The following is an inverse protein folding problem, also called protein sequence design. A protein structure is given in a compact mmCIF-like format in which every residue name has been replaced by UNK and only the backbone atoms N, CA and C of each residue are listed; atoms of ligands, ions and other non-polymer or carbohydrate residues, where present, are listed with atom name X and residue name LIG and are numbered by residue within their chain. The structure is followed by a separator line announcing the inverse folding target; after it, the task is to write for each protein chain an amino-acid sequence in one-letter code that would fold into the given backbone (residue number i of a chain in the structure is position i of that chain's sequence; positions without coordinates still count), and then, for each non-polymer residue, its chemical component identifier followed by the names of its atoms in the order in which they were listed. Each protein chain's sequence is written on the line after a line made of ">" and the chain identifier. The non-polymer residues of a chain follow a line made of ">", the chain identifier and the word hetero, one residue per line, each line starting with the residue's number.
data_IF_693668008311
#
_entry.id   IF_693668008311
#
_cell.length_a   1.000
_cell.length_b   1.000
_cell.length_c   1.000
_cell.angle_alpha   90.00
_cell.angle_beta   90.00
_cell.angle_gamma   90.00
#
_symmetry.space_group_name_H-M   'P 1'
#
loop_
_entity.id
_entity.type
_entity.pdbx_description
1 polymer ?
#
# COMPACT_ATOMS: atom_id res chain seq x y z
N UNK A 1 -4.72 18.64 -27.03
CA UNK A 1 -5.75 17.39 -26.32
C UNK A 1 -5.37 18.02 -24.83
N UNK A 2 -6.18 18.56 -23.89
CA UNK A 2 -6.09 18.22 -22.96
C UNK A 2 -5.88 17.11 -21.70
N UNK A 3 -4.95 16.73 -20.99
CA UNK A 3 -4.51 15.59 -20.38
C UNK A 3 -6.19 14.73 -19.25
N UNK A 4 -6.46 16.21 -18.76
CA UNK A 4 -8.03 16.32 -18.12
C UNK A 4 -9.34 15.95 -19.00
N UNK A 5 -9.23 16.24 -20.35
CA UNK A 5 -10.09 16.55 -21.33
C UNK A 5 -10.19 14.53 -21.24
N UNK A 6 -9.13 14.12 -21.77
CA UNK A 6 -8.76 12.92 -22.50
C UNK A 6 -8.73 11.74 -21.19
N UNK A 7 -8.97 11.98 -19.91
CA UNK A 7 -8.94 11.27 -18.88
C UNK A 7 -10.31 11.17 -18.61
N UNK A 8 -10.83 11.83 -18.47
CA UNK A 8 -12.58 12.12 -18.09
C UNK A 8 -13.28 11.23 -19.41
N UNK A 9 -12.82 11.71 -21.23
CA UNK A 9 -13.43 10.58 -21.52
C UNK A 9 -13.02 8.88 -21.75
N UNK A 10 -11.46 8.47 -21.18
CA UNK A 10 -11.66 7.11 -20.96
C UNK A 10 -12.38 7.06 -19.78
N UNK A 11 -12.64 7.41 -18.87
CA UNK A 11 -13.09 7.09 -17.49
C UNK A 11 -14.85 7.37 -17.92
N UNK A 12 -15.43 7.62 -18.99
CA UNK A 12 -16.99 7.58 -19.47
C UNK A 12 -17.47 8.92 -18.86
N UNK A 13 -16.31 9.70 -18.63
CA UNK A 13 -17.15 10.94 -17.45
C UNK A 13 -16.96 10.52 -15.52
N UNK A 14 -16.79 9.77 -15.28
CA UNK A 14 -17.25 8.71 -14.23
C UNK A 14 -15.71 8.70 -13.44
N UNK A 15 -14.90 9.67 -13.17
CA UNK A 15 -13.73 9.25 -12.52
C UNK A 15 -13.53 8.55 -11.51
N UNK A 16 -12.22 7.79 -11.19
CA UNK A 16 -12.48 7.52 -9.59
C UNK A 16 -12.78 8.09 -8.57
N UNK A 17 -13.35 7.68 -7.63
CA UNK A 17 -13.78 8.45 -6.61
C UNK A 17 -12.47 8.49 -5.17
N UNK A 18 -11.41 7.61 -5.31
CA UNK A 18 -10.15 7.29 -5.00
C UNK A 18 -9.33 6.95 -5.50
N UNK A 19 -7.73 6.72 -5.19
CA UNK A 19 -6.70 5.97 -5.40
C UNK A 19 -6.02 5.68 -4.29
N UNK A 20 -5.49 4.47 -4.14
CA UNK A 20 -4.17 4.17 -3.03
C UNK A 20 -3.44 3.63 -3.40
N UNK A 21 -2.20 3.79 -2.70
CA UNK A 21 -0.96 3.08 -2.45
C UNK A 21 -0.56 2.42 -1.58
N UNK A 22 0.26 1.34 -2.06
CA UNK A 22 1.03 0.25 -0.67
C UNK A 22 2.25 0.44 -0.50
N UNK A 23 2.53 1.42 0.78
CA UNK A 23 3.86 1.42 1.10
C UNK A 23 4.49 0.81 2.19
N UNK A 24 5.53 0.32 2.33
CA UNK A 24 6.58 -0.05 3.76
C UNK A 24 6.24 1.33 4.52
N UNK A 25 6.05 0.68 6.15
CA UNK A 25 6.08 1.70 7.00
C UNK A 25 7.71 2.43 7.00
N UNK A 26 7.91 3.50 7.52
CA UNK A 26 9.14 4.09 7.36
C UNK A 26 10.29 3.35 7.99
N UNK A 27 10.07 2.78 9.55
CA UNK A 27 11.18 1.81 9.35
C UNK A 27 11.66 0.38 9.08
N UNK A 28 10.85 -0.16 8.16
CA UNK A 28 10.74 -1.31 7.10
C UNK A 28 11.60 -0.91 6.41
N UNK A 29 12.25 -2.06 5.22
CA UNK A 29 12.97 -2.05 3.76
C UNK A 29 12.34 -1.13 2.70
N UNK A 30 12.39 -0.60 2.03
CA UNK A 30 12.03 0.53 1.17
C UNK A 30 11.84 -0.92 0.22
N UNK A 31 10.76 -0.88 -0.22
CA UNK A 31 10.44 -2.02 -1.52
C UNK A 31 9.31 -1.84 -1.81
N UNK A 32 9.28 -2.31 -3.30
CA UNK A 32 7.92 -2.37 -3.54
C UNK A 32 6.89 -3.55 -3.02
N UNK A 33 5.89 -2.96 -3.02
CA UNK A 33 4.71 -3.91 -2.70
C UNK A 33 3.73 -3.98 -3.72
N UNK A 34 3.37 -5.01 -4.04
CA UNK A 34 2.68 -5.52 -5.08
C UNK A 34 1.08 -4.63 -4.40
N UNK A 35 0.56 -4.31 -5.27
CA UNK A 35 -1.09 -3.78 -5.56
C UNK A 35 -1.27 -2.13 -5.90
N UNK A 36 -2.44 -1.76 -5.15
CA UNK A 36 -2.63 -0.31 -5.17
C UNK A 36 -3.60 -0.45 -6.19
N UNK A 37 -4.42 0.60 -6.01
CA UNK A 37 -5.68 1.28 -7.42
C UNK A 37 -6.10 1.75 -7.33
N UNK A 38 -7.57 2.01 -7.79
CA UNK A 38 -8.27 3.25 -7.43
C UNK A 38 -10.25 2.47 -7.99
N UNK A 39 -10.56 2.82 -7.01
CA UNK A 39 -12.08 2.69 -7.02
C UNK A 39 -13.35 3.70 -7.71
N UNK A 40 -14.19 3.19 -8.58
CA UNK A 40 -15.83 4.48 -8.61
C UNK A 40 -16.81 4.87 -7.16
N UNK A 41 -16.31 3.41 -6.56
CA UNK A 41 -17.35 3.79 -5.41
C UNK A 41 -17.46 4.42 -4.02
N UNK A 42 -17.92 4.96 -3.55
CA UNK A 42 -18.31 6.27 -2.24
C UNK A 42 -16.71 5.57 -1.66
N UNK A 43 -15.67 7.00 -1.54
CA UNK A 43 -14.16 6.48 -0.80
C UNK A 43 -14.47 6.03 0.34
N UNK A 44 -15.73 6.59 1.42
CA UNK A 44 -16.05 6.49 2.80
C UNK A 44 -16.60 4.95 2.87
N UNK A 45 -16.47 4.05 1.76
CA UNK A 45 -16.97 3.21 1.71
C UNK A 45 -15.69 2.06 2.15
N UNK A 46 -14.99 2.29 1.14
CA UNK A 46 -13.54 1.75 0.84
C UNK A 46 -12.52 2.04 2.22
N UNK A 47 -12.68 3.21 2.97
CA UNK A 47 -12.35 3.79 4.25
C UNK A 47 -13.12 2.34 5.30
N UNK A 48 -14.10 2.16 5.05
CA UNK A 48 -14.90 1.48 6.35
C UNK A 48 -13.82 0.04 5.75
N UNK A 49 -13.80 -0.25 4.61
CA UNK A 49 -13.23 -1.47 4.02
C UNK A 49 -11.45 -1.23 5.14
N UNK A 50 -10.78 -0.72 4.81
CA UNK A 50 -9.27 -0.29 5.65
C UNK A 50 -9.63 -1.06 6.83
N UNK A 51 -10.61 -0.12 7.52
CA UNK A 51 -10.66 -0.20 9.43
C UNK A 51 -11.41 -1.18 9.30
N UNK A 52 -11.64 -2.21 8.98
CA UNK A 52 -12.46 -4.06 8.81
C UNK A 52 -10.96 -4.54 8.81
N UNK A 53 -10.33 -4.42 8.38
CA UNK A 53 -9.08 -5.35 7.89
C UNK A 53 -8.25 -5.16 8.57
N UNK A 54 -7.93 -3.81 9.28
CA UNK A 54 -7.06 -3.38 10.17
C UNK A 54 -7.54 -4.37 11.33
N UNK A 55 -9.05 -4.22 12.14
CA UNK A 55 -9.45 -4.68 13.30
C UNK A 55 -9.53 -6.18 13.34
N UNK A 56 -9.92 -6.80 11.74
CA UNK A 56 -10.17 -8.25 11.94
C UNK A 56 -9.02 -8.88 11.74
N UNK A 57 -7.89 -8.15 11.50
CA UNK A 57 -6.56 -8.48 11.03
C UNK A 57 -6.82 -10.07 10.00
N UNK A 58 -7.96 -9.45 9.05
CA UNK A 58 -7.82 -10.05 7.67
C UNK A 58 -8.45 -9.58 6.60
N UNK A 59 -8.68 -9.74 5.11
CA UNK A 59 -9.21 -9.72 4.38
C UNK A 59 -8.66 -9.40 2.67
N UNK A 60 -9.00 -8.65 2.01
CA UNK A 60 -8.66 -8.31 0.60
C UNK A 60 -7.31 -7.45 1.19
N UNK A 61 -7.00 -6.09 1.80
CA UNK A 61 -6.44 -5.29 1.61
C UNK A 61 -5.12 -5.75 3.22
N UNK A 62 -5.46 -6.85 3.87
CA UNK A 62 -4.75 -7.29 4.76
C UNK A 62 -3.24 -7.84 4.47
N UNK A 63 -3.09 -8.68 3.75
CA UNK A 63 -1.44 -8.75 2.98
C UNK A 63 -1.55 -8.45 1.68
N UNK A 64 -0.18 -8.31 1.58
CA UNK A 64 0.45 -8.05 0.25
C UNK A 64 1.93 -8.57 0.06
N UNK A 65 2.24 -9.04 -0.86
CA UNK A 65 3.70 -9.47 -1.37
C UNK A 65 4.45 -8.34 -1.57
N UNK A 66 5.81 -8.83 -1.50
CA UNK A 66 6.84 -7.94 -2.55
C UNK A 66 6.80 -8.09 -4.11
N UNK A 67 6.75 -6.76 -4.85
CA UNK A 67 6.69 -7.28 -6.32
C UNK A 67 8.23 -6.74 -6.95
N UNK A 68 8.44 -7.26 -8.40
CA UNK A 68 9.53 -7.03 -9.00
C UNK A 68 11.10 -7.55 -8.36
N UNK A 69 11.78 -6.87 -8.63
CA UNK A 69 12.87 -7.76 -7.96
C UNK A 69 13.41 -7.91 -6.73
N UNK A 70 12.18 -7.52 -5.82
CA UNK A 70 12.23 -8.42 -4.44
C UNK A 70 10.66 -9.71 -3.97
N UNK A 71 10.39 -9.95 -4.85
CA UNK A 71 9.71 -10.95 -5.42
C UNK A 71 9.61 -12.58 -4.82
N UNK A 72 9.48 -12.65 -3.61
CA UNK A 72 9.76 -13.92 -2.64
C UNK A 72 8.67 -14.37 -2.03
N UNK A 73 8.38 -15.24 -2.07
CA UNK A 73 7.25 -15.91 -1.09
C UNK A 73 6.90 -15.86 0.47
N UNK A 74 8.17 -15.58 0.98
CA UNK A 74 8.21 -15.54 2.27
C UNK A 74 8.16 -14.01 3.07
N UNK A 75 7.79 -12.95 1.61
CA UNK A 75 8.15 -11.83 2.07
C UNK A 75 6.52 -11.28 2.05
N UNK A 76 5.99 -12.09 2.99
CA UNK A 76 4.79 -11.16 3.56
C UNK A 76 4.45 -10.24 4.59
N UNK A 77 3.75 -8.74 4.39
CA UNK A 77 3.32 -7.64 4.63
C UNK A 77 2.05 -7.44 5.06
N UNK A 78 1.78 -6.99 6.40
CA UNK A 78 0.58 -6.95 6.65
C UNK A 78 0.41 -5.21 7.44
N UNK A 79 -0.98 -5.17 6.71
CA UNK A 79 -1.86 -3.96 7.06
C UNK A 79 -1.85 -3.44 8.14
N UNK A 80 -0.71 -2.20 8.93
CA UNK A 80 -0.68 -1.80 10.06
C UNK A 80 -0.81 -0.63 10.16
N UNK A 81 -1.56 0.32 8.84
CA UNK A 81 -2.30 1.49 9.24
C UNK A 81 -2.52 2.02 7.84
N UNK A 82 -3.60 3.55 7.64
CA UNK A 82 -3.19 4.23 6.46
C UNK A 82 -3.72 5.81 7.05
N UNK A 83 -3.20 6.74 6.07
CA UNK A 83 -3.34 8.28 5.85
C UNK A 83 -4.43 8.47 4.69
N UNK A 84 -5.23 9.55 4.55
CA UNK A 84 -6.21 9.67 3.87
C UNK A 84 -6.30 11.08 3.60
N UNK A 85 -5.82 11.44 2.38
CA UNK A 85 -5.50 12.86 1.86
C UNK A 85 -6.84 13.78 0.96
N UNK A 86 -7.14 14.81 1.02
CA UNK A 86 -7.67 15.37 -0.24
C UNK A 86 -6.91 15.59 -1.23
N UNK A 87 -7.61 15.51 -2.40
CA UNK A 87 -6.70 15.10 -3.74
C UNK A 87 -7.73 16.18 -4.81
N UNK A 88 -7.40 16.47 -5.79
CA UNK A 88 -7.50 17.70 -6.66
C UNK A 88 -8.35 16.86 -7.84
N UNK A 89 -8.04 15.64 -8.14
CA UNK A 89 -8.44 15.01 -8.95
C UNK A 89 -9.05 13.61 -8.68
N UNK A 90 -8.96 13.05 -7.12
CA UNK A 90 -9.67 12.00 -7.11
C UNK A 90 -10.18 12.71 -5.73
N UNK A 91 -11.93 12.33 -5.15
CA UNK A 91 -12.33 12.62 -3.73
C UNK A 91 -10.97 12.12 -2.83
N UNK A 92 -10.18 11.30 -2.34
CA UNK A 92 -9.33 10.44 -1.63
C UNK A 92 -8.18 10.01 -2.51
N UNK A 93 -7.02 10.68 -1.58
CA UNK A 93 -5.64 9.84 -2.01
C UNK A 93 -5.43 9.22 -0.36
N UNK A 94 -4.95 8.01 -0.67
CA UNK A 94 -5.19 7.18 0.62
C UNK A 94 -3.89 6.19 0.56
N UNK A 95 -3.33 5.92 1.69
CA UNK A 95 -1.36 5.68 1.73
C UNK A 95 -1.94 4.14 2.71
N UNK A 96 -1.90 3.02 2.19
CA UNK A 96 -2.02 1.99 3.51
C UNK A 96 -0.23 1.59 3.29
N UNK A 97 -0.33 1.33 5.11
CA UNK A 97 1.01 1.23 5.40
C UNK A 97 1.53 -0.40 5.67
N UNK A 98 2.08 -0.85 5.24
CA UNK A 98 2.29 -2.26 5.97
C UNK A 98 3.91 -2.74 6.46
N UNK A 99 3.88 -3.45 7.40
CA UNK A 99 4.83 -4.28 8.27
C UNK A 99 5.53 -5.33 7.55
N UNK A 100 6.30 -6.09 7.67
CA UNK A 100 6.84 -7.19 7.44
C UNK A 100 6.35 -8.03 8.50
N UNK A 101 5.48 -9.39 8.04
CA UNK A 101 5.18 -10.62 8.68
C UNK A 101 7.13 -11.18 9.39
N UNK A 102 7.66 -11.11 8.94
CA UNK A 102 8.95 -12.03 9.38
C UNK A 102 10.47 -10.81 9.04
N UNK A 103 9.90 -9.16 9.85
CA UNK A 103 11.16 -8.74 9.65
C UNK A 103 12.50 -8.88 9.42
N UNK A 104 12.72 -9.40 10.45
CA UNK A 104 14.54 -10.07 10.15
C UNK A 104 14.50 -10.92 8.73
N UNK A 105 13.85 -11.49 8.70
CA UNK A 105 14.10 -12.45 7.40
C UNK A 105 14.33 -11.49 6.21
N UNK A 106 13.02 -10.01 6.14
CA UNK A 106 12.75 -9.87 4.93
C UNK A 106 13.77 -8.53 5.16
N UNK A 107 14.52 -8.05 5.81
CA UNK A 107 15.54 -7.25 6.09
C UNK A 107 17.05 -7.44 5.49
N UNK A 108 16.99 -9.02 5.81
CA UNK A 108 18.11 -9.72 5.49
C UNK A 108 18.08 -9.94 3.67
N UNK A 109 17.02 -10.19 3.25
CA UNK A 109 17.08 -10.51 2.36
C UNK A 109 17.00 -9.42 0.65
N UNK A 110 16.28 -8.18 1.82
CA UNK A 110 16.21 -6.65 0.96
C UNK A 110 17.50 -6.04 1.05
N UNK A 111 18.05 -6.08 2.51
CA UNK A 111 18.90 -4.83 2.45
C UNK A 111 20.65 -5.08 2.95
N UNK A 112 20.16 -6.33 2.82
CA UNK A 112 21.58 -7.30 2.79
C UNK A 112 21.72 -7.45 4.93
N UNK A 113 22.94 -8.92 4.96
CA UNK A 113 22.99 -8.97 6.14
C UNK A 113 23.82 -7.99 7.13
N UNK A 114 24.76 -6.70 6.72
CA UNK A 114 25.44 -5.71 7.17
C UNK A 114 24.13 -4.88 7.85
N UNK A 115 23.19 -4.44 7.42
CA UNK A 115 22.39 -3.65 7.95
C UNK A 115 21.42 -4.34 8.78
N UNK A 116 20.77 -5.40 8.46
CA UNK A 116 20.18 -6.15 9.80
C UNK A 116 20.38 -6.17 11.12
N UNK A 117 21.98 -6.02 11.15
CA UNK A 117 22.35 -6.13 12.60
C UNK A 117 22.48 -4.88 13.56
N UNK A 118 22.00 -3.32 13.03
CA UNK A 118 22.25 -2.32 13.32
C UNK A 118 20.14 -2.03 13.44
N UNK A 119 18.99 -2.47 11.94
CA UNK A 119 18.03 -2.00 12.45
C UNK A 119 17.04 -3.57 13.29
N UNK A 120 17.89 -4.57 13.21
CA UNK A 120 17.14 -5.71 14.57
C UNK A 120 17.49 -5.24 16.26
N UNK A 121 18.65 -4.68 16.21
CA UNK A 121 18.73 -4.18 17.68
C UNK A 121 17.81 -2.99 18.33
N UNK A 122 17.05 -2.03 16.98
CA UNK A 122 16.57 -1.06 17.36
C UNK A 122 15.16 -0.95 17.36
N UNK A 123 14.35 -1.93 16.94
CA UNK A 123 12.88 -2.21 17.21
C UNK A 123 12.80 -3.54 18.27
#
# INVERSE_FOLDING_TARGET
>A
MNIQSRLLEIWENDPPSFFYINLPLPNSPSVMLDGGGSGCYDAAIFIQEIESNLDKKKGNLWSVQTFGHYDNSNHEWHLAGYEVFDHQVYQKFIILYYEPVNYTQVVQDCMGKSVTKELVTRN
#
